data_IF_587391692915
#
_entry.id   IF_587391692915
#
_cell.length_a   1.000
_cell.length_b   1.000
_cell.length_c   1.000
_cell.angle_alpha   90.00
_cell.angle_beta   90.00
_cell.angle_gamma   90.00
#
_symmetry.space_group_name_H-M   'P 1'
#
loop_
_entity.id
_entity.type
_entity.pdbx_description
1 polymer ?
#
# COMPACT_ATOMS: atom_id res chain seq x y z
N UNK A 1 7.15 -7.42 4.38
CA UNK A 1 6.62 -7.92 5.67
C UNK A 1 6.15 -6.42 7.12
N UNK A 2 5.27 -6.46 7.52
CA UNK A 2 5.09 -5.01 8.46
C UNK A 2 4.90 -5.42 10.02
N UNK A 3 5.31 -4.63 10.63
CA UNK A 3 5.43 -4.20 12.05
C UNK A 3 3.89 -3.40 12.62
N UNK A 4 3.21 -4.03 13.20
CA UNK A 4 2.04 -3.00 13.78
C UNK A 4 1.76 -3.89 15.26
N UNK A 5 1.08 -2.52 15.99
CA UNK A 5 0.35 -3.07 17.33
C UNK A 5 -0.62 -4.48 17.38
N UNK A 6 -0.46 -4.75 16.16
CA UNK A 6 -1.39 -5.96 15.99
C UNK A 6 -0.79 -7.39 17.47
N UNK A 7 -1.10 -7.19 18.42
CA UNK A 7 -0.51 -8.47 18.98
C UNK A 7 0.64 -9.35 18.50
N UNK A 8 1.63 -9.15 18.25
CA UNK A 8 3.03 -9.61 18.44
C UNK A 8 3.27 -9.35 20.24
N UNK A 9 2.36 -10.66 21.20
CA UNK A 9 3.38 -10.59 22.41
C UNK A 9 4.32 -11.18 22.28
N UNK A 10 5.44 -9.64 22.70
CA UNK A 10 6.72 -10.05 22.33
C UNK A 10 7.38 -11.05 23.90
N UNK A 11 7.92 -12.13 23.79
CA UNK A 11 8.24 -12.93 24.57
C UNK A 11 9.76 -12.43 24.47
N UNK A 12 10.14 -11.84 26.06
CA UNK A 12 11.04 -10.98 26.83
C UNK A 12 11.80 -12.44 27.38
N UNK A 13 13.31 -12.82 26.76
CA UNK A 13 14.34 -13.20 26.63
C UNK A 13 15.44 -12.12 27.86
N UNK A 14 15.44 -12.66 29.14
CA UNK A 14 16.37 -11.84 29.69
C UNK A 14 16.56 -10.38 29.49
N UNK A 15 15.51 -9.89 29.47
CA UNK A 15 15.06 -7.91 29.21
C UNK A 15 15.34 -7.65 28.03
N UNK A 16 15.82 -8.52 26.88
CA UNK A 16 15.79 -8.22 25.63
C UNK A 16 14.45 -8.69 25.11
N UNK A 17 14.01 -7.74 24.08
CA UNK A 17 12.91 -8.04 23.51
C UNK A 17 13.41 -8.89 22.09
N UNK A 18 12.87 -10.35 22.35
CA UNK A 18 13.10 -11.25 21.09
C UNK A 18 12.13 -11.32 20.29
N UNK A 19 12.03 -10.70 18.57
CA UNK A 19 11.74 -10.57 17.58
C UNK A 19 9.82 -10.00 17.69
N UNK A 20 9.94 -9.11 17.05
CA UNK A 20 8.43 -8.35 16.73
C UNK A 20 7.95 -10.07 15.48
N UNK A 21 6.89 -10.43 15.87
CA UNK A 21 5.92 -11.10 14.58
C UNK A 21 5.80 -10.64 13.78
N UNK A 22 6.68 -10.62 12.37
CA UNK A 22 5.91 -9.54 11.53
C UNK A 22 5.34 -10.61 10.73
N UNK A 23 3.76 -9.86 10.43
CA UNK A 23 2.89 -10.64 10.08
C UNK A 23 3.04 -10.48 8.40
N UNK A 24 2.85 -11.35 7.32
CA UNK A 24 2.98 -11.41 5.50
C UNK A 24 1.68 -10.12 5.65
N UNK A 25 2.20 -9.35 4.96
CA UNK A 25 1.30 -8.21 4.37
C UNK A 25 1.98 -7.94 2.83
N UNK A 26 0.52 -7.65 1.83
CA UNK A 26 1.07 -7.55 0.59
C UNK A 26 1.08 -5.98 0.43
N UNK A 27 1.95 -5.31 0.08
CA UNK A 27 2.24 -4.02 -0.53
C UNK A 27 1.63 -3.78 -2.00
N UNK A 28 0.25 -2.88 -2.20
CA UNK A 28 -0.38 -2.49 -3.26
C UNK A 28 0.42 -1.13 -3.65
N UNK A 29 0.79 -1.07 -5.12
CA UNK A 29 1.37 0.31 -5.50
C UNK A 29 0.57 0.69 -6.61
N UNK A 30 -0.26 1.72 -6.72
CA UNK A 30 -1.06 1.95 -8.11
C UNK A 30 -0.93 3.68 -8.31
N UNK A 31 -0.02 3.76 -8.88
CA UNK A 31 -0.20 5.39 -9.80
C UNK A 31 -1.41 5.50 -10.46
N UNK A 32 -2.00 6.87 -10.53
CA UNK A 32 -3.45 6.98 -11.18
C UNK A 32 -3.41 8.36 -11.51
N UNK A 33 -3.99 8.28 -12.94
CA UNK A 33 -4.08 9.76 -13.78
C UNK A 33 -5.36 10.39 -13.16
N UNK A 34 -6.27 10.26 -14.47
CA UNK A 34 -7.17 10.82 -14.64
C UNK A 34 -8.42 10.51 -13.64
N UNK A 35 -8.53 9.18 -12.72
CA UNK A 35 -9.62 8.73 -11.90
C UNK A 35 -9.34 9.80 -10.51
N UNK A 36 -10.14 10.02 -10.15
CA UNK A 36 -10.09 10.58 -8.72
C UNK A 36 -9.62 9.86 -7.54
N UNK A 37 -8.96 10.54 -6.86
CA UNK A 37 -7.79 9.58 -5.49
C UNK A 37 -9.31 9.14 -4.71
N UNK A 38 -9.78 9.54 -4.13
CA UNK A 38 -11.61 9.37 -3.27
C UNK A 38 -12.28 7.94 -3.95
N UNK A 39 -12.35 8.07 -5.21
CA UNK A 39 -12.97 6.97 -5.59
C UNK A 39 -12.15 6.08 -5.07
N UNK A 40 -11.17 5.76 -5.22
CA UNK A 40 -9.92 4.16 -5.12
C UNK A 40 -9.76 4.41 -3.85
N UNK A 41 -10.06 5.08 -2.93
CA UNK A 41 -9.57 4.56 -1.81
C UNK A 41 -10.95 4.28 -1.39
N UNK A 42 -12.41 4.74 -1.43
CA UNK A 42 -13.55 4.09 -0.91
C UNK A 42 -13.62 2.84 -1.71
N UNK A 43 -13.37 2.60 -2.65
CA UNK A 43 -12.95 1.17 -3.69
C UNK A 43 -12.31 0.56 -2.67
N UNK A 44 -11.21 0.61 -2.36
CA UNK A 44 -10.22 0.31 -1.54
C UNK A 44 -10.47 -0.30 -0.33
N UNK A 45 -11.68 0.67 0.58
CA UNK A 45 -11.67 0.30 1.33
C UNK A 45 -12.71 -0.39 1.78
N UNK A 46 -13.71 -0.25 0.99
CA UNK A 46 -14.51 -1.41 0.39
C UNK A 46 -14.54 -3.23 0.57
N UNK A 47 -13.44 -2.66 -0.49
CA UNK A 47 -12.73 -4.09 -0.60
C UNK A 47 -12.32 -4.82 0.42
N UNK A 48 -11.38 -4.11 0.90
CA UNK A 48 -9.98 -4.63 1.73
C UNK A 48 -10.23 -4.84 3.61
N UNK A 49 -11.87 -4.19 3.82
CA UNK A 49 -12.32 -4.34 5.25
C UNK A 49 -12.55 -5.52 5.59
N UNK A 50 -12.13 -5.60 6.44
CA UNK A 50 -12.89 -6.94 6.95
C UNK A 50 -13.36 -6.91 8.47
N UNK A 51 -13.09 -5.34 9.64
CA UNK A 51 -13.03 -5.30 10.38
C UNK A 51 -12.61 -5.60 11.42
N UNK A 52 -11.16 -6.37 11.41
CA UNK A 52 -10.20 -7.17 12.42
C UNK A 52 -9.13 -6.11 12.36
N UNK A 53 -8.86 -6.06 13.40
CA UNK A 53 -7.26 -5.69 13.72
C UNK A 53 -6.15 -5.75 12.75
N UNK A 54 -5.55 -4.90 11.53
CA UNK A 54 -4.92 -5.07 10.74
C UNK A 54 -5.35 -5.37 9.16
N UNK A 55 -6.21 -4.93 8.75
CA UNK A 55 -7.02 -4.95 7.33
C UNK A 55 -5.49 -3.96 6.69
N UNK A 56 -4.71 -2.96 7.69
CA UNK A 56 -3.52 -2.15 6.81
C UNK A 56 -3.75 -0.53 7.32
N UNK A 57 -3.43 -0.08 6.21
CA UNK A 57 -3.00 1.94 6.15
C UNK A 57 -3.32 1.84 4.54
N UNK A 58 -3.73 2.69 4.19
CA UNK A 58 -3.54 3.37 2.25
C UNK A 58 -2.69 4.69 2.84
N UNK A 59 -2.05 4.69 2.14
CA UNK A 59 -1.08 6.04 1.87
C UNK A 59 -1.21 7.07 0.74
N UNK A 60 -1.01 8.20 0.55
CA UNK A 60 -1.72 8.68 -0.57
C UNK A 60 0.01 9.78 -0.79
N UNK A 61 0.41 9.52 -2.04
CA UNK A 61 1.53 10.62 -2.37
C UNK A 61 0.99 10.97 -3.85
N UNK A 62 2.21 12.28 -3.80
CA UNK A 62 2.12 13.31 -4.79
C UNK A 62 3.40 12.68 -5.77
N UNK A 63 2.81 12.20 -7.21
CA UNK A 63 4.03 11.68 -8.48
C UNK A 63 3.87 12.76 -9.03
N UNK A 64 5.10 13.60 -9.20
CA UNK A 64 5.66 14.30 -9.84
C UNK A 64 5.85 14.27 -11.53
N UNK A 65 6.40 12.79 -11.59
CA UNK A 65 6.15 12.98 -13.27
C UNK A 65 6.77 11.04 -12.99
N UNK A 66 5.72 10.44 -14.51
CA UNK A 66 5.85 9.52 -14.78
C UNK A 66 6.38 9.17 -16.36
N UNK A 67 7.17 7.87 -16.35
CA UNK A 67 7.47 8.23 -17.63
C UNK A 67 7.49 6.37 -18.05
N UNK A 68 6.61 5.52 -19.16
CA UNK A 68 7.10 4.79 -19.86
C UNK A 68 8.16 3.91 -20.57
N UNK A 69 8.97 3.35 -20.35
CA UNK A 69 10.20 2.97 -20.61
C UNK A 69 10.11 2.73 -22.08
N UNK A 70 9.23 1.96 -22.45
CA UNK A 70 8.99 1.55 -23.75
C UNK A 70 8.67 2.51 -24.97
N UNK A 71 7.92 3.35 -24.95
CA UNK A 71 7.89 4.81 -25.78
C UNK A 71 7.70 5.66 -25.41
N UNK A 72 8.87 6.14 -24.62
CA UNK A 72 8.98 7.55 -23.67
C UNK A 72 7.92 8.39 -23.20
N UNK A 73 6.61 8.06 -23.19
CA UNK A 73 5.61 9.04 -22.81
C UNK A 73 5.80 9.16 -21.46
N UNK A 74 5.33 10.89 -21.38
CA UNK A 74 4.96 10.61 -19.75
C UNK A 74 4.13 11.48 -19.34
N UNK A 75 3.58 11.19 -17.87
CA UNK A 75 2.66 12.05 -17.26
C UNK A 75 1.25 10.53 -17.61
N UNK A 76 0.01 11.25 -17.96
CA UNK A 76 -1.20 10.58 -18.41
C UNK A 76 -0.88 9.51 -19.43
N UNK A 77 0.38 10.30 -20.42
CA UNK A 77 0.17 9.30 -21.55
C UNK A 77 0.88 7.84 -21.51
N UNK A 78 1.78 7.99 -20.21
CA UNK A 78 2.30 7.15 -19.75
C UNK A 78 1.55 6.43 -19.21
N UNK A 79 0.41 6.55 -18.43
CA UNK A 79 -0.71 6.08 -17.76
C UNK A 79 -1.74 5.50 -18.79
N UNK A 80 -1.94 5.85 -19.91
CA UNK A 80 -3.00 5.70 -20.72
C UNK A 80 -2.75 4.18 -21.26
N UNK A 81 -3.85 3.44 -21.10
CA UNK A 81 -3.38 1.90 -22.17
C UNK A 81 -3.80 2.38 -23.37
N UNK A 82 -2.98 2.17 -23.98
CA UNK A 82 -3.46 1.85 -25.85
C UNK A 82 -3.55 0.88 -26.45
N UNK A 83 -5.40 0.78 -26.11
CA UNK A 83 -6.24 -0.34 -26.69
C UNK A 83 -5.81 -0.37 -28.39
#
# INVERSE_FOLDING_TARGET
>A
MGCGIQKGAGERYRGAEVDATLLPKVKVEVIVGNIPVENIIEAAKKALYTGHIGDGKIFVYNVDKVIKIRTGEENLAALADVE
#
